data_IF_574342572677
#
_entry.id   IF_574342572677
#
_cell.length_a   1.000
_cell.length_b   1.000
_cell.length_c   1.000
_cell.angle_alpha   90.00
_cell.angle_beta   90.00
_cell.angle_gamma   90.00
#
_symmetry.space_group_name_H-M   'P 1'
#
loop_
_entity.id
_entity.type
_entity.pdbx_description
1 polymer ?
#
# COMPACT_ATOMS: atom_id res chain seq x y z
N UNK A 1 -15.77 3.80 -5.83
CA UNK A 1 -14.94 3.04 -5.74
C UNK A 1 -14.51 2.00 -5.35
N UNK A 2 -14.20 0.78 -5.75
CA UNK A 2 -14.17 -0.56 -4.68
C UNK A 2 -12.46 -0.76 -5.22
N UNK A 3 -11.77 -0.55 -4.37
CA UNK A 3 -10.51 -1.29 -3.90
C UNK A 3 -9.98 -2.69 -3.74
N UNK A 4 -9.98 -3.62 -3.81
CA UNK A 4 -9.57 -4.32 -3.56
C UNK A 4 -7.63 -4.87 -3.49
N UNK A 5 -7.77 -5.33 -1.52
CA UNK A 5 -6.64 -4.90 -0.58
C UNK A 5 -6.55 -6.28 0.02
N UNK A 6 -5.21 -6.51 0.63
CA UNK A 6 -5.06 -7.71 1.45
C UNK A 6 -4.50 -6.82 3.09
N UNK A 7 -4.92 -6.98 3.81
CA UNK A 7 -4.07 -6.55 5.39
C UNK A 7 -3.01 -7.38 5.60
N UNK A 8 -2.04 -7.35 5.87
CA UNK A 8 -1.14 -8.36 7.09
C UNK A 8 -0.61 -7.26 8.09
N UNK A 9 -0.06 -8.16 9.25
CA UNK A 9 0.53 -7.90 9.53
C UNK A 9 1.80 -8.87 10.63
N UNK A 10 2.91 -8.66 10.48
CA UNK A 10 4.41 -9.11 11.20
C UNK A 10 4.69 -8.52 12.98
N UNK A 11 5.21 -8.75 13.75
CA UNK A 11 5.20 -8.82 14.95
C UNK A 11 4.83 -6.73 15.40
N UNK A 12 3.33 -6.76 15.28
CA UNK A 12 2.69 -5.71 15.02
C UNK A 12 2.80 -4.19 14.21
N UNK A 13 3.60 -5.06 13.15
CA UNK A 13 3.76 -3.83 11.92
C UNK A 13 2.65 -4.31 11.04
N UNK A 14 2.00 -3.42 10.80
CA UNK A 14 1.12 -3.87 9.75
C UNK A 14 0.93 -2.94 8.47
N UNK A 15 0.63 -3.70 7.47
CA UNK A 15 0.37 -2.51 6.00
C UNK A 15 -0.57 -3.28 5.02
N UNK A 16 -1.16 -2.69 4.30
CA UNK A 16 -2.57 -2.78 3.52
C UNK A 16 -1.65 -2.82 2.24
N UNK A 17 -1.82 -3.98 1.56
CA UNK A 17 -1.13 -4.64 0.31
C UNK A 17 -2.00 -4.65 -1.13
N UNK A 18 -1.39 -3.88 -1.82
CA UNK A 18 -2.48 -3.50 -3.29
C UNK A 18 -1.28 -4.22 -4.24
N UNK A 19 -1.86 -5.16 -5.14
CA UNK A 19 -1.23 -6.04 -6.59
C UNK A 19 -1.68 -4.92 -7.37
N UNK A 20 -0.79 -3.85 -7.54
CA UNK A 20 -0.72 -3.48 -8.68
C UNK A 20 -1.05 -3.71 -10.19
N UNK A 21 0.02 -4.81 -10.12
CA UNK A 21 0.06 -5.84 -11.62
C UNK A 21 -1.40 -6.09 -12.17
N UNK A 22 -2.29 -5.97 -11.19
CA UNK A 22 -3.69 -6.48 -11.57
C UNK A 22 -4.59 -4.94 -11.58
N UNK A 23 -4.31 -3.85 -11.12
CA UNK A 23 -4.91 -2.58 -11.45
C UNK A 23 -4.48 -1.34 -11.71
N UNK A 24 -4.19 -1.26 -12.87
CA UNK A 24 -3.89 0.23 -13.34
C UNK A 24 -4.25 1.35 -12.77
N UNK A 25 -3.76 1.74 -11.69
CA UNK A 25 -4.48 3.27 -11.26
C UNK A 25 -2.99 3.52 -10.75
N UNK A 26 -2.33 4.59 -11.32
CA UNK A 26 -1.77 5.88 -10.81
C UNK A 26 -2.30 6.24 -9.72
N UNK A 27 -2.78 5.77 -8.73
CA UNK A 27 -2.97 6.50 -7.50
C UNK A 27 -1.67 7.76 -6.88
N UNK A 28 -2.17 8.94 -6.43
CA UNK A 28 -1.48 9.45 -5.88
C UNK A 28 -1.36 8.51 -4.36
N UNK A 29 -0.12 7.63 -4.87
CA UNK A 29 -0.13 6.76 -3.74
C UNK A 29 0.34 7.41 -2.29
N UNK A 30 1.06 8.45 -2.14
CA UNK A 30 1.07 9.45 -0.72
C UNK A 30 -0.26 9.44 -0.18
N UNK A 31 -1.06 10.07 -0.90
CA UNK A 31 -2.30 10.25 -0.46
C UNK A 31 -3.43 9.40 0.46
N UNK A 32 -3.11 8.09 -0.97
CA UNK A 32 -3.79 7.47 -0.62
C UNK A 32 -3.27 6.44 0.87
N UNK A 33 -1.99 6.63 0.76
CA UNK A 33 -1.55 5.73 1.87
C UNK A 33 -1.78 6.49 3.10
N UNK A 34 -2.03 8.09 3.04
CA UNK A 34 -2.62 8.99 4.21
C UNK A 34 -3.87 9.18 4.14
N UNK A 35 -4.60 8.46 3.81
CA UNK A 35 -6.42 8.41 3.67
C UNK A 35 -6.60 6.74 4.48
N UNK A 36 -5.80 6.04 3.79
CA UNK A 36 -6.64 4.86 4.20
C UNK A 36 -5.48 3.91 5.43
N UNK A 37 -4.40 4.76 5.38
CA UNK A 37 -3.44 4.63 6.97
C UNK A 37 -4.05 4.68 8.09
N UNK A 38 -5.25 5.92 8.10
CA UNK A 38 -5.77 6.59 9.24
C UNK A 38 -6.91 5.88 9.64
N UNK A 39 -5.89 5.51 10.87
CA UNK A 39 -6.98 4.16 11.79
C UNK A 39 -8.34 4.25 12.30
N UNK A 40 -8.94 5.98 12.24
CA UNK A 40 -10.19 6.10 12.85
C UNK A 40 -11.00 6.49 11.42
N UNK A 41 -10.88 7.31 10.27
CA UNK A 41 -11.77 6.96 9.08
C UNK A 41 -11.10 6.05 7.83
N UNK A 42 -9.81 5.83 7.99
CA UNK A 42 -9.70 4.62 7.10
C UNK A 42 -9.46 2.85 7.53
N UNK A 43 -8.70 2.07 6.72
CA UNK A 43 -8.77 0.95 7.21
C UNK A 43 -7.69 0.86 8.39
N UNK A 44 -6.97 1.94 8.51
CA UNK A 44 -5.88 1.64 9.65
C UNK A 44 -4.53 1.08 9.69
N UNK A 45 -3.43 1.35 9.08
CA UNK A 45 -1.96 0.51 9.03
C UNK A 45 -0.65 1.42 8.99
N UNK A 46 0.36 0.59 9.08
CA UNK A 46 1.60 1.80 9.44
C UNK A 46 2.09 2.02 8.05
N UNK A 47 1.42 1.42 6.75
CA UNK A 47 1.96 1.82 5.38
C UNK A 47 1.17 0.59 4.46
N UNK A 48 1.36 1.35 3.14
CA UNK A 48 1.33 0.35 2.34
C UNK A 48 2.20 0.08 1.10
N UNK A 49 2.19 -0.93 0.96
CA UNK A 49 3.00 -1.96 0.23
C UNK A 49 1.85 -2.05 -1.35
N UNK A 50 2.58 -1.61 -2.19
CA UNK A 50 2.51 -1.68 -3.47
C UNK A 50 3.67 -2.78 -4.16
N UNK A 51 2.86 -4.27 -5.09
CA UNK A 51 3.35 -4.89 -5.53
C UNK A 51 3.21 -4.39 -7.08
N UNK A 52 4.34 -4.41 -8.00
CA UNK A 52 4.68 -4.08 -9.43
C UNK A 52 5.34 -5.20 -10.26
N UNK A 53 5.35 -4.97 -11.15
CA UNK A 53 6.11 -5.44 -12.43
C UNK A 53 7.64 -4.97 -11.86
N UNK A 54 8.61 -5.90 -11.81
CA UNK A 54 9.85 -5.76 -11.96
C UNK A 54 10.40 -6.63 -13.66
N UNK A 55 11.69 -5.29 -13.86
CA UNK A 55 12.41 -6.23 -14.91
C UNK A 55 13.55 -6.93 -14.54
N UNK A 56 14.14 -7.14 -13.12
CA UNK A 56 15.08 -8.26 -12.96
C UNK A 56 15.26 -8.91 -11.38
N UNK A 57 13.52 -8.82 -11.30
CA UNK A 57 13.19 -9.73 -10.08
C UNK A 57 11.41 -9.86 -10.46
N UNK A 58 11.17 -11.02 -9.88
CA UNK A 58 10.01 -11.59 -9.48
C UNK A 58 8.79 -10.17 -9.43
N UNK A 59 9.32 -9.75 -8.37
CA UNK A 59 8.26 -8.70 -8.85
C UNK A 59 9.12 -7.06 -7.79
N UNK A 60 8.53 -5.50 -7.71
CA UNK A 60 8.86 -4.48 -7.88
C UNK A 60 7.89 -4.40 -6.58
N UNK A 61 8.30 -3.92 -5.03
CA UNK A 61 7.64 -3.60 -4.09
C UNK A 61 8.30 -2.08 -3.33
N UNK A 62 7.37 -1.23 -3.33
CA UNK A 62 7.01 0.16 -3.18
C UNK A 62 6.14 -0.31 -1.99
N UNK A 63 6.82 1.20 -1.17
CA UNK A 63 6.70 0.93 0.30
C UNK A 63 5.90 2.42 0.43
N UNK A 64 5.18 2.66 0.87
CA UNK A 64 4.15 4.33 1.89
C UNK A 64 4.29 4.31 3.26
N UNK A 65 4.64 4.92 3.83
CA UNK A 65 4.69 5.41 5.34
C UNK A 65 3.16 5.30 5.64
N UNK A 66 2.45 5.42 6.77
CA UNK A 66 1.33 6.17 7.05
C UNK A 66 0.91 7.81 6.68
N UNK A 67 2.43 8.67 6.52
CA UNK A 67 1.77 9.98 6.28
C UNK A 67 2.38 10.50 4.96
N UNK A 68 2.11 9.40 3.78
CA UNK A 68 2.40 9.07 2.73
C UNK A 68 3.73 9.27 1.77
N UNK A 69 5.15 9.52 2.78
CA UNK A 69 6.69 9.42 3.12
C UNK A 69 6.63 7.91 1.89
N UNK A 70 7.41 8.07 1.12
CA UNK A 70 8.21 7.11 0.41
C UNK A 70 9.44 6.70 1.08
N UNK A 71 9.40 5.18 1.40
CA UNK A 71 10.34 4.45 2.30
C UNK A 71 11.09 3.61 1.43
#
# INVERSE_FOLDING_TARGET
MNIKFRKYHAIGNDFILFDERLSVTKRRLPALAEAICDRRTGVGADGILCIGKSKQADCKVDIYNADGSWA
#
